data_IF_240656438408
#
_entry.id   IF_240656438408
#
_cell.length_a   1.000
_cell.length_b   1.000
_cell.length_c   1.000
_cell.angle_alpha   90.00
_cell.angle_beta   90.00
_cell.angle_gamma   90.00
#
_symmetry.space_group_name_H-M   'P 1'
#
loop_
_entity.id
_entity.type
_entity.pdbx_description
1 polymer ?
#
# COMPACT_ATOMS: atom_id res chain seq x y z
N UNK A 1 -22.88 2.06 14.58
CA UNK A 1 -21.97 0.82 13.77
C UNK A 1 -21.90 0.98 12.28
N UNK A 2 -20.57 1.52 12.24
CA UNK A 2 -20.73 1.12 10.27
C UNK A 2 -21.24 -0.02 10.15
N UNK A 3 -21.93 -0.23 9.61
CA UNK A 3 -22.32 -1.90 8.31
C UNK A 3 -21.00 -2.64 8.02
N UNK A 4 -20.23 -3.53 8.43
CA UNK A 4 -18.76 -3.96 8.72
C UNK A 4 -18.99 -4.86 7.45
N UNK A 5 -18.23 -5.06 6.43
CA UNK A 5 -17.88 -6.27 5.85
C UNK A 5 -16.84 -6.62 5.37
N UNK A 6 -17.50 -8.04 5.06
CA UNK A 6 -16.08 -9.50 5.90
C UNK A 6 -15.71 -9.29 4.86
N UNK A 7 -15.73 -9.32 3.68
CA UNK A 7 -15.12 -9.54 2.45
C UNK A 7 -14.29 -8.83 2.31
N UNK A 8 -14.46 -7.35 2.26
CA UNK A 8 -13.69 -6.07 2.49
C UNK A 8 -12.73 -6.88 3.90
N UNK A 9 -12.71 -6.61 5.12
CA UNK A 9 -12.03 -7.11 5.82
C UNK A 9 -11.02 -8.31 5.70
N UNK A 10 -11.85 -9.36 5.19
CA UNK A 10 -11.03 -10.07 4.65
C UNK A 10 -9.58 -10.05 3.47
N UNK A 11 -9.98 -9.12 2.28
CA UNK A 11 -9.07 -8.78 1.60
C UNK A 11 -8.02 -7.78 1.86
N UNK A 12 -8.54 -7.10 2.85
CA UNK A 12 -7.60 -6.32 3.64
C UNK A 12 -6.15 -7.37 4.40
N UNK A 13 -6.40 -8.53 4.85
CA UNK A 13 -5.09 -8.90 5.53
C UNK A 13 -4.57 -9.49 3.88
N UNK A 14 -5.30 -9.93 2.66
CA UNK A 14 -4.73 -10.52 1.58
C UNK A 14 -3.63 -9.71 0.78
N UNK A 15 -4.22 -8.31 0.85
CA UNK A 15 -3.79 -7.19 0.36
C UNK A 15 -2.37 -6.73 0.98
N UNK A 16 -2.63 -7.11 2.03
CA UNK A 16 -1.13 -6.61 2.90
C UNK A 16 0.21 -7.51 2.44
N UNK A 17 -0.78 -8.63 2.53
CA UNK A 17 0.64 -9.93 1.63
C UNK A 17 0.84 -9.21 0.33
N UNK A 18 0.08 -8.69 -0.07
CA UNK A 18 0.64 -8.08 -1.48
C UNK A 18 1.79 -7.20 -1.66
N UNK A 19 1.19 -5.93 -0.27
CA UNK A 19 1.88 -4.92 -0.08
C UNK A 19 3.25 -5.30 0.49
N UNK A 20 3.24 -6.85 1.14
CA UNK A 20 4.78 -6.78 1.37
C UNK A 20 5.45 -7.98 0.74
N UNK A 21 4.49 -8.22 -0.76
CA UNK A 21 5.65 -8.92 -2.17
C UNK A 21 5.95 -7.82 -2.58
N UNK A 22 5.39 -6.88 -2.95
CA UNK A 22 6.27 -6.07 -3.64
C UNK A 22 7.34 -5.31 -3.25
N UNK A 23 7.56 -4.89 -2.39
CA UNK A 23 8.67 -4.83 -1.11
C UNK A 23 9.78 -5.74 -1.09
N UNK A 24 9.33 -6.83 -0.98
CA UNK A 24 10.33 -8.07 -1.26
C UNK A 24 10.97 -8.70 -2.27
N UNK A 25 9.95 -8.17 -3.28
CA UNK A 25 10.73 -8.98 -4.35
C UNK A 25 11.00 -10.27 -4.83
N UNK A 26 10.13 -11.03 -4.56
CA UNK A 26 10.50 -12.62 -4.18
C UNK A 26 11.11 -13.31 -5.93
N UNK A 27 12.22 -13.68 -5.75
CA UNK A 27 12.87 -14.72 -7.05
C UNK A 27 13.75 -13.47 -7.78
N UNK A 28 13.40 -11.61 -7.41
CA UNK A 28 13.86 -10.96 -8.38
C UNK A 28 15.45 -11.67 -8.76
N UNK A 29 15.82 -11.08 -9.73
CA UNK A 29 17.41 -11.75 -10.00
C UNK A 29 18.10 -13.16 -10.29
N UNK A 30 17.20 -14.38 -9.98
CA UNK A 30 17.30 -15.56 -9.37
C UNK A 30 17.35 -16.45 -11.21
N UNK A 31 17.57 -15.50 -12.15
CA UNK A 31 17.78 -15.69 -13.79
C UNK A 31 16.36 -15.91 -14.51
N UNK A 32 16.19 -16.48 -15.46
CA UNK A 32 14.85 -16.03 -16.13
C UNK A 32 13.66 -17.08 -15.35
N UNK A 33 13.59 -17.92 -14.99
CA UNK A 33 12.18 -18.52 -14.00
C UNK A 33 12.29 -17.49 -12.87
N UNK A 34 12.99 -17.51 -12.16
CA UNK A 34 13.22 -16.52 -11.30
C UNK A 34 11.83 -14.91 -11.43
N UNK A 35 12.33 -14.18 -12.62
CA UNK A 35 11.94 -13.09 -12.91
C UNK A 35 10.71 -13.67 -13.38
N UNK A 36 10.50 -14.30 -14.04
CA UNK A 36 9.20 -14.74 -14.38
C UNK A 36 8.07 -15.09 -13.63
N UNK A 37 8.79 -15.78 -12.46
CA UNK A 37 7.79 -16.12 -11.23
C UNK A 37 7.73 -14.53 -10.48
N UNK A 38 8.60 -13.61 -10.44
CA UNK A 38 8.66 -12.45 -9.62
C UNK A 38 7.55 -11.27 -10.16
N UNK A 39 8.25 -11.29 -11.66
CA UNK A 39 6.77 -10.28 -12.36
C UNK A 39 5.32 -11.16 -12.25
N UNK A 40 5.30 -12.22 -12.23
CA UNK A 40 3.59 -13.06 -12.09
C UNK A 40 2.94 -12.87 -10.69
N UNK A 41 3.65 -12.65 -9.82
CA UNK A 41 3.84 -12.51 -8.39
C UNK A 41 3.43 -11.41 -8.15
N UNK A 42 4.38 -9.95 -8.61
CA UNK A 42 4.52 -8.50 -8.43
C UNK A 42 3.38 -8.21 -8.92
N UNK A 43 3.20 -8.61 -10.42
CA UNK A 43 2.02 -7.63 -10.81
C UNK A 43 0.45 -8.41 -10.39
N UNK A 44 0.26 -9.80 -9.74
CA UNK A 44 -0.73 -9.99 -9.21
C UNK A 44 -0.99 -9.44 -8.08
N UNK A 45 0.10 -8.82 -6.93
CA UNK A 45 -0.03 -7.81 -6.18
C UNK A 45 -0.47 -6.53 -6.15
N UNK A 46 -0.35 -5.79 -6.84
CA UNK A 46 -0.34 -4.53 -7.33
C UNK A 46 -1.78 -4.08 -7.19
N UNK A 47 -2.90 -4.82 -7.42
CA UNK A 47 -4.19 -4.67 -6.81
C UNK A 47 -4.32 -3.81 -5.67
N UNK A 48 -2.93 -4.30 -4.79
CA UNK A 48 -3.60 -4.01 -3.16
C UNK A 48 -4.02 -2.97 -2.83
N UNK A 49 -2.75 -1.83 -3.11
CA UNK A 49 -2.70 -0.45 -2.86
C UNK A 49 -4.19 0.55 -3.17
N UNK A 50 -4.28 0.17 -4.57
CA UNK A 50 -5.46 1.09 -5.31
C UNK A 50 -6.76 0.13 -4.36
N UNK A 51 -6.90 -0.54 -3.92
CA UNK A 51 -8.12 -1.65 -2.98
C UNK A 51 -7.87 -0.98 -1.74
N UNK A 52 -7.00 -0.75 -1.34
CA UNK A 52 -6.87 0.47 0.37
C UNK A 52 -7.54 1.53 0.13
N UNK A 53 -7.32 2.55 -0.97
CA UNK A 53 -7.38 4.16 -1.58
C UNK A 53 -9.05 3.78 -1.42
N UNK A 54 -9.51 2.70 -2.05
CA UNK A 54 -11.11 2.46 -2.69
C UNK A 54 -11.89 2.33 -1.46
N UNK A 55 -10.98 1.43 -0.84
CA UNK A 55 -11.42 1.15 0.69
C UNK A 55 -11.92 2.01 1.73
N UNK A 56 -10.80 2.99 1.87
CA UNK A 56 -10.77 4.37 2.25
C UNK A 56 -12.20 4.91 1.66
N UNK A 57 -12.43 5.80 0.59
CA UNK A 57 -12.94 6.33 0.30
C UNK A 57 -14.56 5.60 0.49
N UNK A 58 -14.30 4.35 0.06
CA UNK A 58 -16.06 3.72 0.51
C UNK A 58 -16.55 4.11 1.92
N UNK A 59 -15.86 3.74 2.84
CA UNK A 59 -16.16 3.93 4.21
C UNK A 59 -15.91 5.40 4.32
N UNK A 60 -15.33 6.55 4.03
CA UNK A 60 -15.30 7.81 4.13
C UNK A 60 -16.45 8.21 4.19
N UNK A 61 -17.28 8.05 2.80
CA UNK A 61 -18.27 8.51 1.91
C UNK A 61 -19.79 8.12 3.13
N UNK A 62 -19.69 6.32 3.62
CA UNK A 62 -20.50 5.56 4.68
C UNK A 62 -20.63 6.86 5.40
N UNK A 63 -19.46 7.25 6.16
CA UNK A 63 -19.60 7.56 7.43
C UNK A 63 -19.92 9.11 7.61
N UNK A 64 -19.50 10.22 6.43
CA UNK A 64 -20.45 11.75 6.15
C UNK A 64 -21.66 11.56 5.85
N UNK A 65 -22.12 10.30 5.20
CA UNK A 65 -23.57 10.03 5.06
C UNK A 65 -23.97 10.53 6.43
N UNK A 66 -23.69 9.84 7.56
CA UNK A 66 -24.36 9.44 8.65
C UNK A 66 -23.87 10.49 9.81
N UNK A 67 -22.86 11.34 9.74
CA UNK A 67 -22.76 12.62 10.17
C UNK A 67 -21.37 14.02 9.26
N UNK A 68 -21.69 15.20 10.20
CA UNK A 68 -21.32 16.29 9.61
C UNK A 68 -19.94 15.82 8.48
N UNK A 69 -19.78 16.66 7.28
CA UNK A 69 -18.66 15.89 6.31
C UNK A 69 -16.89 16.25 7.35
N UNK A 70 -17.06 17.76 7.69
CA UNK A 70 -15.98 18.69 8.51
C UNK A 70 -15.39 17.61 9.30
N UNK A 71 -16.20 17.25 10.52
CA UNK A 71 -15.87 16.41 11.44
C UNK A 71 -15.34 15.58 11.48
N UNK A 72 -15.74 14.47 10.40
CA UNK A 72 -15.32 13.10 9.79
C UNK A 72 -13.77 13.32 8.87
N UNK A 73 -13.70 14.77 8.70
CA UNK A 73 -12.25 14.96 7.90
C UNK A 73 -11.41 15.40 8.55
N UNK A 74 -11.71 15.63 9.98
CA UNK A 74 -10.85 16.20 10.85
C UNK A 74 -10.33 15.10 11.38
N UNK A 75 -11.32 14.15 11.99
CA UNK A 75 -11.09 12.89 12.67
C UNK A 75 -10.08 12.18 11.74
N UNK A 76 -10.00 11.88 10.29
CA UNK A 76 -9.54 11.00 9.33
C UNK A 76 -7.89 11.62 9.34
N UNK A 77 -7.79 12.99 9.48
CA UNK A 77 -6.64 13.84 9.49
C UNK A 77 -5.29 13.07 11.10
N UNK A 78 -6.46 13.04 11.78
CA UNK A 78 -6.23 12.87 13.41
C UNK A 78 -5.40 11.31 13.24
N UNK A 79 -6.36 10.51 12.80
CA UNK A 79 -6.02 9.34 12.68
C UNK A 79 -5.30 8.57 11.51
N UNK A 80 -4.92 9.40 10.94
CA UNK A 80 -3.99 9.34 9.72
C UNK A 80 -3.00 9.60 10.33
N UNK A 81 -2.48 11.04 10.53
CA UNK A 81 -1.46 11.84 10.83
C UNK A 81 -0.67 10.89 11.80
N UNK A 82 -1.74 10.33 12.66
CA UNK A 82 -0.98 9.68 14.03
C UNK A 82 -0.25 8.17 14.00
N UNK A 83 -1.01 7.53 12.68
CA UNK A 83 -0.46 6.62 12.51
C UNK A 83 0.65 6.73 11.51
N UNK A 84 1.05 7.43 10.46
CA UNK A 84 1.76 7.94 10.19
C UNK A 84 3.14 8.44 11.28
N UNK A 85 2.91 9.22 11.69
CA UNK A 85 3.77 9.78 12.73
C UNK A 85 4.47 8.26 13.50
N UNK A 86 3.72 7.60 13.79
CA UNK A 86 3.80 6.21 13.98
C UNK A 86 4.73 5.30 13.51
N UNK A 87 4.63 5.45 12.21
CA UNK A 87 5.67 4.56 11.25
C UNK A 87 6.76 5.71 11.45
N UNK A 88 7.08 6.70 11.26
CA UNK A 88 7.77 6.83 11.06
C UNK A 88 8.82 7.25 12.40
N UNK A 89 8.29 7.10 13.94
CA UNK A 89 8.65 6.99 14.91
C UNK A 89 9.67 5.79 14.98
N UNK A 90 8.95 4.15 14.21
CA UNK A 90 9.54 2.84 14.37
C UNK A 90 10.34 2.75 13.39
N UNK A 91 10.19 3.70 12.23
CA UNK A 91 11.61 3.60 10.96
C UNK A 91 12.51 4.24 11.30
N UNK A 92 12.43 5.50 11.82
CA UNK A 92 13.26 6.60 11.78
C UNK A 92 14.48 6.06 12.29
N UNK A 93 14.86 5.25 13.45
CA UNK A 93 15.88 5.20 14.68
C UNK A 93 16.85 3.62 13.92
N UNK A 94 16.09 2.84 13.38
CA UNK A 94 16.09 1.85 12.15
C UNK A 94 17.07 2.04 11.57
N UNK A 95 16.50 3.07 10.16
CA UNK A 95 16.89 3.67 9.19
C UNK A 95 18.51 4.04 9.77
N UNK A 96 18.05 5.10 10.46
CA UNK A 96 19.55 6.41 10.87
C UNK A 96 20.74 5.28 11.68
N UNK A 97 20.38 4.21 12.39
CA UNK A 97 21.49 3.44 12.86
C UNK A 97 21.63 2.68 11.82
N UNK A 98 21.40 2.07 10.74
CA UNK A 98 22.01 1.31 9.90
C UNK A 98 22.93 2.44 8.85
N UNK A 99 22.43 3.51 8.68
CA UNK A 99 23.11 4.59 8.04
C UNK A 99 24.63 5.01 8.84
N UNK A 100 24.51 4.31 9.91
CA UNK A 100 25.88 5.18 11.06
C UNK A 100 26.42 3.48 11.11
N UNK A 101 26.08 2.50 11.08
CA UNK A 101 26.88 1.02 10.63
C UNK A 101 27.11 1.18 9.02
N UNK A 102 26.84 1.64 8.09
CA UNK A 102 27.31 1.45 6.77
C UNK A 102 28.18 2.02 6.51
N UNK A 103 28.09 3.86 7.38
CA UNK A 103 29.46 4.77 7.16
C UNK A 103 30.68 4.72 7.73
N UNK A 104 30.27 3.29 8.68
CA UNK A 104 31.26 2.85 9.93
C UNK A 104 31.97 1.66 8.83
N UNK A 105 31.35 0.62 8.52
CA UNK A 105 31.70 -0.65 7.78
C UNK A 105 32.67 0.14 6.23
N UNK A 106 32.16 1.49 5.45
CA UNK A 106 32.66 1.68 4.40
C UNK A 106 33.75 2.99 4.79
N UNK A 107 34.19 3.03 5.72
CA UNK A 107 34.92 4.10 6.43
C UNK A 107 34.64 5.31 5.94
N UNK A 108 33.51 6.19 6.39
CA UNK A 108 32.93 7.07 5.77
C UNK A 108 32.71 7.82 7.42
N UNK A 109 33.05 8.75 6.95
CA UNK A 109 32.78 9.99 8.29
C UNK A 109 31.03 9.86 8.47
N UNK A 110 30.87 8.82 9.83
CA UNK A 110 29.68 8.70 10.71
C UNK A 110 28.92 9.99 10.82
N UNK A 111 29.20 11.16 11.63
CA UNK A 111 28.57 11.87 11.35
C UNK A 111 27.98 12.96 10.52
N UNK A 112 29.08 12.80 9.47
CA UNK A 112 28.32 13.83 8.28
C UNK A 112 27.28 12.73 7.63
N UNK A 113 27.80 11.78 7.12
CA UNK A 113 26.56 10.39 6.94
C UNK A 113 25.20 10.78 7.63
N UNK A 114 25.34 10.47 9.20
CA UNK A 114 24.27 11.07 9.76
C UNK A 114 23.51 11.71 9.78
N UNK A 115 23.95 13.27 9.76
CA UNK A 115 23.54 14.12 9.53
C UNK A 115 23.17 14.61 8.38
N UNK A 116 23.44 13.79 6.75
CA UNK A 116 22.54 14.37 5.83
C UNK A 116 21.48 13.41 5.49
N UNK A 117 21.46 12.40 6.52
CA UNK A 117 20.63 11.50 6.41
C UNK A 117 19.25 12.13 7.31
N UNK A 118 19.89 12.58 8.48
CA UNK A 118 18.34 13.76 9.03
C UNK A 118 18.07 14.88 8.39
N UNK A 119 18.62 15.41 7.64
CA UNK A 119 18.60 16.14 6.50
C UNK A 119 17.35 15.86 5.44
N UNK A 120 17.73 14.71 4.80
CA UNK A 120 16.97 14.00 4.19
C UNK A 120 15.50 13.64 4.78
N UNK A 121 15.35 13.25 5.73
CA UNK A 121 14.33 12.79 6.61
C UNK A 121 13.33 14.03 7.12
N UNK A 122 13.55 15.16 7.02
CA UNK A 122 12.96 16.60 7.72
C UNK A 122 12.59 17.24 5.90
N UNK A 123 13.06 17.12 4.73
CA UNK A 123 12.79 17.87 3.94
C UNK A 123 11.27 17.88 3.42
N UNK A 124 11.07 19.30 3.64
CA UNK A 124 9.36 19.34 3.68
C UNK A 124 8.12 18.88 2.69
N UNK A 125 8.94 18.63 1.38
CA UNK A 125 7.81 18.27 0.38
C UNK A 125 7.83 16.53 0.46
N UNK A 126 8.93 16.16 0.43
CA UNK A 126 9.18 14.95 0.82
C UNK A 126 8.10 14.25 2.25
N UNK A 127 7.90 14.83 3.21
CA UNK A 127 7.73 14.41 4.48
C UNK A 127 6.13 14.72 4.41
N UNK A 128 5.77 15.62 4.42
CA UNK A 128 4.35 16.17 3.89
C UNK A 128 3.56 15.73 2.34
N UNK A 129 3.84 16.10 1.93
CA UNK A 129 3.13 15.62 0.31
C UNK A 129 3.23 14.30 0.04
N UNK A 130 4.71 13.84 -0.29
CA UNK A 130 5.30 12.40 -0.79
C UNK A 130 4.99 11.63 -0.12
N UNK A 131 5.52 12.18 1.11
CA UNK A 131 5.27 10.63 2.33
C UNK A 131 6.87 9.53 2.33
N UNK A 132 7.46 10.12 1.76
CA UNK A 132 8.73 9.51 1.05
C UNK A 132 9.82 9.11 2.11
N UNK A 133 10.00 10.59 2.84
CA UNK A 133 11.41 11.34 3.60
C UNK A 133 12.62 10.16 4.34
N UNK A 134 11.36 9.90 4.86
CA UNK A 134 12.32 8.55 5.72
C UNK A 134 11.96 6.97 5.91
N UNK A 135 10.87 6.75 4.93
CA UNK A 135 10.72 5.50 4.03
C UNK A 135 9.78 5.50 2.97
N UNK A 136 10.25 5.13 1.63
CA UNK A 136 9.36 5.37 0.74
C UNK A 136 7.83 4.72 0.55
N UNK A 137 7.64 3.42 1.77
CA UNK A 137 6.90 2.84 1.36
C UNK A 137 5.48 3.47 2.55
N UNK A 138 6.11 4.19 3.54
CA UNK A 138 4.98 5.46 4.26
C UNK A 138 4.24 6.24 3.31
N UNK A 139 4.51 6.20 2.25
CA UNK A 139 3.83 7.05 1.19
C UNK A 139 2.60 7.24 1.23
N UNK A 140 1.55 5.69 1.62
CA UNK A 140 -0.03 5.47 1.57
C UNK A 140 -0.24 7.27 2.45
N UNK A 141 -0.15 7.09 3.47
CA UNK A 141 -0.45 8.13 4.31
C UNK A 141 -0.84 9.74 3.90
N UNK A 142 0.16 10.21 3.39
CA UNK A 142 0.16 11.69 2.98
C UNK A 142 -0.49 11.34 1.69
N UNK A 143 -0.72 10.80 0.92
CA UNK A 143 -1.41 10.25 -0.45
C UNK A 143 -2.84 10.29 0.35
N UNK A 144 -2.88 9.44 0.68
CA UNK A 144 -4.37 9.22 1.48
C UNK A 144 -4.99 10.55 2.16
N UNK A 145 -4.38 11.14 3.00
CA UNK A 145 -4.66 12.55 3.69
C UNK A 145 -5.12 13.50 2.52
N UNK A 146 -4.20 13.66 1.27
CA UNK A 146 -4.27 14.58 0.32
C UNK A 146 -5.48 14.12 -0.32
N UNK A 147 -5.95 12.97 -0.51
CA UNK A 147 -6.89 12.48 -1.31
C UNK A 147 -7.95 12.75 -0.16
N UNK A 148 -8.22 12.48 1.00
CA UNK A 148 -9.49 13.17 1.70
C UNK A 148 -9.57 14.68 1.48
N UNK A 149 -8.80 15.74 1.29
CA UNK A 149 -8.40 16.66 1.46
C UNK A 149 -9.09 17.01 0.19
N UNK A 150 -8.87 16.47 -0.80
CA UNK A 150 -9.54 16.73 -1.66
C UNK A 150 -11.05 16.62 -2.51
N UNK A 151 -10.98 15.46 -1.77
CA UNK A 151 -12.72 14.87 -1.66
C UNK A 151 -13.62 15.68 -1.00
N UNK A 152 -13.05 16.16 0.27
CA UNK A 152 -13.66 16.84 1.04
C UNK A 152 -13.78 18.32 0.47
N UNK A 153 -13.09 19.03 0.07
CA UNK A 153 -12.88 20.34 -0.67
C UNK A 153 -14.21 20.03 -2.05
N UNK A 154 -14.38 19.28 -2.21
CA UNK A 154 -15.03 18.83 -3.86
C UNK A 154 -16.76 18.76 -3.20
N UNK A 155 -16.91 18.30 -2.05
CA UNK A 155 -18.11 18.17 -0.96
C UNK A 155 -18.58 19.67 -0.37
N UNK A 156 -17.73 20.35 -0.05
CA UNK A 156 -17.88 21.54 0.40
C UNK A 156 -18.16 22.48 -0.58
N UNK A 157 -17.51 22.48 -1.55
CA UNK A 157 -17.82 23.16 -3.25
C UNK A 157 -19.38 22.84 -3.63
N UNK A 158 -20.04 21.55 -3.40
CA UNK A 158 -20.81 21.32 -4.09
C UNK A 158 -20.34 20.60 -5.35
N UNK A 159 -19.25 20.15 -5.42
CA UNK A 159 -18.75 19.80 -6.35
C UNK A 159 -18.96 18.20 -6.48
N UNK A 160 -19.53 16.97 -5.63
CA UNK A 160 -19.49 15.77 -6.03
C UNK A 160 -19.90 15.14 -7.01
N UNK A 161 -20.42 15.95 -7.83
CA UNK A 161 -20.53 14.80 -9.42
C UNK A 161 -19.51 14.64 -10.34
N UNK A 162 -18.47 16.39 -9.90
CA UNK A 162 -17.40 16.09 -10.76
C UNK A 162 -16.50 15.20 -10.07
N UNK A 163 -16.49 15.18 -8.97
CA UNK A 163 -15.35 13.82 -8.59
C UNK A 163 -14.69 13.30 -8.94
N UNK A 164 -15.06 12.37 -9.94
CA UNK A 164 -14.61 11.02 -10.92
C UNK A 164 -14.08 11.49 -11.84
N UNK A 165 -15.10 12.26 -12.58
CA UNK A 165 -14.11 13.15 -13.92
C UNK A 165 -13.15 13.87 -13.86
N UNK A 166 -13.31 14.60 -12.65
CA UNK A 166 -11.94 15.34 -12.43
C UNK A 166 -10.50 14.56 -11.59
N UNK A 167 -10.86 13.43 -10.85
CA UNK A 167 -9.62 12.87 -10.29
C UNK A 167 -9.74 11.51 -11.05
N UNK A 168 -10.31 11.18 -12.92
CA UNK A 168 -10.11 10.86 -13.55
C UNK A 168 -8.89 11.28 -14.28
N UNK A 169 -9.15 12.89 -14.92
CA UNK A 169 -8.48 13.91 -15.35
C UNK A 169 -6.88 13.43 -14.83
N UNK A 170 -6.87 13.93 -13.78
CA UNK A 170 -5.54 13.49 -12.73
C UNK A 170 -5.04 12.16 -13.09
N UNK A 171 -5.70 11.28 -12.58
CA UNK A 171 -5.24 9.47 -13.27
C UNK A 171 -4.69 9.35 -14.67
N UNK A 172 -5.34 9.93 -15.53
CA UNK A 172 -4.87 9.78 -17.06
C UNK A 172 -3.41 10.61 -17.24
N UNK A 173 -3.37 11.46 -16.46
CA UNK A 173 -1.70 12.62 -16.76
C UNK A 173 -0.73 11.38 -15.72
N UNK A 174 -1.21 10.92 -14.47
CA UNK A 174 -0.01 9.51 -13.96
C UNK A 174 0.05 8.57 -14.33
N UNK A 175 -1.35 7.92 -15.82
CA UNK A 175 -0.48 6.96 -16.41
C UNK A 175 0.32 7.41 -17.34
N UNK A 176 0.29 8.80 -17.83
CA UNK A 176 1.26 9.18 -19.04
C UNK A 176 2.55 8.95 -18.31
N UNK A 177 2.49 10.13 -17.42
CA UNK A 177 3.82 9.99 -16.70
C UNK A 177 4.47 8.46 -15.92
N UNK A 178 4.10 7.68 -16.01
CA UNK A 178 4.22 6.67 -14.70
C UNK A 178 4.56 5.22 -15.75
N UNK A 179 3.79 4.48 -16.70
CA UNK A 179 3.58 3.53 -17.37
C UNK A 179 3.48 3.86 -18.78
N UNK A 180 3.59 4.95 -19.20
CA UNK A 180 2.67 5.40 -20.55
C UNK A 180 4.00 6.74 -20.93
N UNK A 181 5.08 6.66 -20.57
CA UNK A 181 6.16 7.64 -20.52
C UNK A 181 6.82 8.07 -21.66
N UNK A 182 6.49 6.75 -22.86
CA UNK A 182 6.58 6.52 -24.37
C UNK A 182 5.59 8.08 -25.32
N UNK A 183 4.50 8.45 -24.47
CA UNK A 183 4.29 9.37 -25.09
C UNK A 183 4.36 10.62 -24.34
N UNK A 184 4.78 10.89 -22.92
CA UNK A 184 5.10 11.91 -22.26
C UNK A 184 5.61 11.65 -21.02
N UNK A 185 6.86 12.41 -21.20
CA UNK A 185 7.75 12.70 -20.14
C UNK A 185 7.41 13.83 -19.34
N UNK A 186 7.25 13.10 -17.59
CA UNK A 186 6.64 14.10 -16.32
C UNK A 186 7.76 14.66 -15.15
N UNK A 187 8.40 15.44 -15.24
CA UNK A 187 9.71 15.82 -14.92
C UNK A 187 9.51 15.86 -13.17
N UNK A 188 8.22 15.02 -12.35
CA UNK A 188 7.82 14.93 -10.90
C UNK A 188 7.29 13.88 -10.99
N UNK A 189 7.18 13.44 -9.36
CA UNK A 189 6.78 12.12 -9.00
C UNK A 189 5.26 11.91 -9.02
N UNK A 190 4.66 11.14 -9.83
CA UNK A 190 3.26 11.22 -9.93
C UNK A 190 2.78 10.32 -9.33
N UNK A 191 3.45 9.13 -8.56
CA UNK A 191 3.04 7.95 -7.98
C UNK A 191 2.83 8.67 -6.46
N UNK A 192 2.15 9.54 -6.78
CA UNK A 192 1.49 10.38 -5.45
C UNK A 192 0.18 10.45 -4.83
N UNK A 193 -0.49 11.42 -4.09
CA UNK A 193 -1.61 11.68 -3.49
C UNK A 193 -2.79 11.77 -4.47
N UNK A 194 -2.01 12.65 -5.75
CA UNK A 194 -3.35 13.88 -6.56
C UNK A 194 -3.25 12.50 -7.74
N UNK A 195 -2.34 12.32 -8.75
CA UNK A 195 -2.52 10.98 -9.71
C UNK A 195 -2.49 10.11 -9.50
N UNK A 196 -2.42 9.54 -8.17
CA UNK A 196 -2.64 8.17 -7.97
C UNK A 196 -3.89 7.95 -6.79
N UNK A 197 -3.40 8.49 -5.65
CA UNK A 197 -4.54 8.08 -4.54
C UNK A 197 -5.66 8.81 -4.58
N UNK A 198 -5.86 10.08 -5.25
CA UNK A 198 -6.93 11.13 -5.44
C UNK A 198 -7.87 9.82 -6.03
N UNK A 199 -7.85 9.52 -7.13
CA UNK A 199 -8.35 8.62 -8.18
C UNK A 199 -9.11 7.28 -7.66
N UNK A 200 -8.02 6.85 -6.61
CA UNK A 200 -8.90 5.46 -6.27
C UNK A 200 -9.86 5.60 -5.08
N UNK A 201 -9.23 6.77 -4.04
CA UNK A 201 -10.49 7.12 -3.09
C UNK A 201 -11.34 7.45 -3.65
N UNK A 202 -11.27 8.21 -4.78
CA UNK A 202 -12.54 8.79 -5.35
C UNK A 202 -13.72 8.03 -5.97
N UNK A 203 -13.34 6.85 -6.23
CA UNK A 203 -14.10 6.03 -6.85
C UNK A 203 -14.19 5.23 -5.89
N UNK A 204 -13.56 4.84 -4.62
CA UNK A 204 -14.42 4.18 -3.16
C UNK A 204 -15.42 5.15 -3.03
N UNK A 205 -15.35 6.37 -2.78
CA UNK A 205 -16.71 7.70 -2.28
C UNK A 205 -17.48 7.54 -3.52
N UNK A 206 -17.18 7.26 -4.34
CA UNK A 206 -18.59 7.49 -5.51
C UNK A 206 -19.40 6.14 -6.04
N UNK A 207 -19.03 4.94 -5.51
CA UNK A 207 -19.57 3.91 -5.20
C UNK A 207 -20.37 3.91 -4.26
N UNK A 208 -19.77 4.44 -3.15
CA UNK A 208 -20.72 4.40 -1.61
C UNK A 208 -21.92 5.71 -2.05
N UNK A 209 -21.40 6.71 -2.77
CA UNK A 209 -22.56 7.84 -2.54
C UNK A 209 -23.24 7.80 -3.80
N UNK A 210 -22.96 7.42 -4.71
CA UNK A 210 -24.39 7.28 -5.67
C UNK A 210 -25.38 6.13 -5.26
N UNK A 211 -25.34 5.38 -4.41
CA UNK A 211 -26.51 4.71 -3.54
C UNK A 211 -26.55 2.80 -4.39
N UNK A 212 -25.82 3.38 -5.51
CA UNK A 212 -25.71 1.99 -6.30
C UNK A 212 -24.78 1.00 -5.21
N UNK A 213 -25.69 -0.53 -5.20
CA UNK A 213 -24.93 -1.53 -4.53
C UNK A 213 -25.19 -2.98 -5.91
N UNK A 214 -23.70 -3.54 -5.79
CA UNK A 214 -23.92 -4.35 -6.68
C UNK A 214 -24.43 -5.73 -6.85
N UNK A 215 -25.52 -6.28 -7.26
CA UNK A 215 -26.59 -7.21 -6.90
C UNK A 215 -25.53 -8.47 -7.17
N UNK A 216 -25.94 -9.62 -5.87
CA UNK A 216 -25.66 -10.73 -5.46
C UNK A 216 -25.43 -11.63 -6.33
N UNK A 217 -26.47 -11.82 -6.98
CA UNK A 217 -26.92 -12.60 -8.55
C UNK A 217 -25.81 -12.40 -9.60
N UNK A 218 -25.31 -11.57 -9.74
CA UNK A 218 -24.33 -11.20 -10.76
C UNK A 218 -22.66 -11.42 -10.37
N UNK A 219 -22.69 -12.10 -8.64
CA UNK A 219 -21.19 -12.16 -8.58
C UNK A 219 -20.29 -12.77 -8.87
N UNK A 220 -20.65 -13.79 -9.97
CA UNK A 220 -19.92 -14.43 -10.48
C UNK A 220 -19.17 -14.11 -11.73
N UNK A 221 -20.27 -13.19 -12.81
CA UNK A 221 -20.09 -11.95 -13.39
C UNK A 221 -18.82 -11.23 -12.72
N UNK A 222 -19.08 -10.90 -11.99
CA UNK A 222 -17.86 -9.62 -11.18
C UNK A 222 -16.73 -10.11 -10.99
N UNK A 223 -16.69 -11.52 -10.37
CA UNK A 223 -15.02 -12.74 -10.03
C UNK A 223 -14.95 -12.49 -11.78
N UNK A 224 -15.70 -13.01 -12.62
CA UNK A 224 -15.07 -13.33 -14.13
C UNK A 224 -14.48 -12.14 -14.76
N UNK A 225 -14.89 -11.07 -14.39
CA UNK A 225 -14.08 -9.93 -14.83
C UNK A 225 -12.97 -9.52 -13.75
N UNK A 226 -12.63 -9.80 -12.77
CA UNK A 226 -11.77 -9.83 -11.85
C UNK A 226 -10.54 -10.63 -12.44
N UNK A 227 -11.18 -11.91 -13.27
CA UNK A 227 -9.69 -13.02 -13.21
C UNK A 227 -9.48 -12.49 -14.80
N UNK A 228 -10.55 -11.50 -16.15
CA UNK A 228 -10.28 -11.62 -17.00
C UNK A 228 -9.37 -10.34 -16.98
N UNK A 229 -9.92 -9.04 -16.29
CA UNK A 229 -8.77 -8.14 -16.15
C UNK A 229 -7.24 -7.97 -15.25
N UNK A 230 -7.27 -9.34 -14.88
CA UNK A 230 -6.09 -9.80 -13.90
C UNK A 230 -5.33 -9.95 -14.87
N UNK A 231 -5.59 -11.05 -15.94
CA UNK A 231 -5.26 -11.75 -17.20
C UNK A 231 -4.26 -10.25 -18.27
N UNK A 232 -5.47 -9.39 -18.47
CA UNK A 232 -5.37 -8.22 -19.47
C UNK A 232 -4.18 -7.57 -18.65
N UNK A 233 -4.48 -7.29 -17.15
CA UNK A 233 -3.04 -6.00 -16.55
C UNK A 233 -1.80 -6.93 -16.70
N UNK A 234 -1.86 -8.54 -16.71
CA UNK A 234 -0.34 -9.06 -16.65
C UNK A 234 0.21 -8.62 -18.21
N UNK A 235 -0.86 -9.15 -19.36
CA UNK A 235 -0.31 -8.63 -20.40
C UNK A 235 0.05 -7.55 -20.90
N UNK A 236 -0.62 -6.38 -19.98
CA UNK A 236 -0.52 -5.07 -20.45
C UNK A 236 1.03 -4.38 -20.13
N UNK A 237 1.38 -4.85 -19.03
CA UNK A 237 2.84 -4.66 -18.28
C UNK A 237 3.70 -5.59 -18.96
N UNK A 238 3.47 -6.84 -19.73
CA UNK A 238 4.00 -7.75 -19.98
C UNK A 238 4.66 -6.44 -21.30
N UNK A 239 3.86 -6.05 -22.35
CA UNK A 239 4.25 -5.47 -23.63
C UNK A 239 4.26 -4.04 -23.03
N UNK A 240 4.41 -3.37 -21.82
CA UNK A 240 4.76 -2.11 -21.81
C UNK A 240 6.48 -2.38 -20.70
N UNK A 241 6.64 -3.27 -20.98
CA UNK A 241 8.17 -3.51 -19.87
C UNK A 241 8.82 -4.70 -20.82
N UNK A 242 8.56 -5.42 -21.95
CA UNK A 242 9.11 -6.13 -22.56
C UNK A 242 9.09 -5.74 -24.51
N UNK A 243 7.86 -5.78 -23.93
CA UNK A 243 7.45 -5.94 -26.06
C UNK A 243 7.95 -4.29 -26.65
N UNK A 244 7.30 -2.87 -25.82
CA UNK A 244 7.78 -1.60 -26.58
C UNK A 244 9.52 -1.42 -26.64
N UNK A 245 9.97 -2.04 -24.69
CA UNK A 245 11.08 -1.29 -24.25
C UNK A 245 12.25 -2.39 -25.44
N UNK A 246 11.61 -3.60 -26.12
CA UNK A 246 12.80 -4.37 -26.73
C UNK A 246 13.73 -5.04 -25.57
N UNK A 247 12.84 -5.45 -24.94
CA UNK A 247 13.72 -6.47 -23.67
C UNK A 247 13.04 -7.77 -22.88
N UNK A 248 13.38 -8.11 -22.53
CA UNK A 248 13.25 -9.56 -21.90
C UNK A 248 13.56 -9.47 -20.48
N UNK A 249 12.63 -10.37 -20.34
CA UNK A 249 12.23 -10.69 -18.46
C UNK A 249 13.63 -11.77 -18.15
N UNK A 250 14.63 -11.85 -18.98
CA UNK A 250 15.83 -12.50 -18.25
C UNK A 250 16.97 -10.92 -17.91
N UNK A 251 16.49 -10.31 -18.54
CA UNK A 251 17.15 -8.87 -18.64
C UNK A 251 17.14 -8.38 -17.03
N UNK A 252 15.73 -8.56 -16.85
CA UNK A 252 15.64 -7.65 -15.45
C UNK A 252 13.62 -7.64 -15.39
N UNK A 253 13.35 -7.24 -14.49
CA UNK A 253 11.63 -7.59 -14.41
C UNK A 253 11.29 -5.89 -14.42
N UNK A 254 10.31 -5.27 -15.38
CA UNK A 254 9.67 -4.10 -15.33
C UNK A 254 8.77 -3.96 -14.23
N UNK A 255 9.30 -2.65 -13.39
CA UNK A 255 8.71 -1.86 -12.89
C UNK A 255 7.55 -0.78 -12.35
N UNK A 256 6.44 -1.19 -13.86
CA UNK A 256 5.17 0.25 -13.75
C UNK A 256 4.64 0.37 -13.09
N UNK A 257 4.34 1.38 -12.11
CA UNK A 257 4.05 1.68 -11.15
C UNK A 257 2.32 1.08 -10.92
N UNK A 258 1.52 1.62 -12.37
CA UNK A 258 0.39 1.39 -12.18
C UNK A 258 0.15 1.13 -13.64
N UNK A 259 -1.46 0.85 -14.09
CA UNK A 259 -1.29 0.48 -15.58
C UNK A 259 -3.25 0.78 -15.48
N UNK A 260 -3.73 1.18 -16.95
CA UNK A 260 -5.19 1.08 -16.96
C UNK A 260 -5.89 -0.38 -16.33
N UNK A 261 -5.10 -1.63 -16.71
CA UNK A 261 -5.55 -2.76 -16.19
C UNK A 261 -5.58 -2.80 -14.61
N UNK A 262 -4.38 -1.91 -14.17
CA UNK A 262 -4.83 -2.03 -12.61
C UNK A 262 -6.05 -1.01 -11.75
N UNK A 263 -6.50 -0.96 -12.99
CA UNK A 263 -7.83 0.28 -12.09
C UNK A 263 -9.09 -0.67 -12.43
N UNK A 264 -8.87 -1.33 -14.21
CA UNK A 264 -9.46 -2.35 -14.05
C UNK A 264 -10.29 -3.42 -12.99
N UNK A 265 -8.74 -4.00 -12.85
CA UNK A 265 -8.49 -5.20 -11.42
C UNK A 265 -9.11 -4.69 -10.31
N UNK A 266 -8.63 -2.97 -9.40
CA UNK A 266 -9.11 -3.04 -8.43
C UNK A 266 -10.85 -2.82 -8.28
N UNK A 267 -11.76 -1.72 -9.77
CA UNK A 267 -12.50 -2.13 -9.48
C UNK A 267 -13.55 -2.96 -9.67
N UNK A 268 -12.86 -3.98 -10.36
CA UNK A 268 -13.68 -5.27 -10.57
C UNK A 268 -13.61 -6.25 -9.42
N UNK A 269 -12.42 -6.16 -8.41
CA UNK A 269 -12.60 -6.65 -7.63
C UNK A 269 -12.97 -6.12 -6.13
N UNK A 270 -13.12 -4.87 -6.18
CA UNK A 270 -14.31 -4.34 -5.48
C UNK A 270 -15.53 -4.45 -5.18
N UNK A 271 -16.13 -3.99 -6.31
CA UNK A 271 -18.01 -4.68 -7.16
C UNK A 271 -17.94 -5.78 -6.26
N UNK A 272 -16.79 -7.03 -6.77
CA UNK A 272 -17.24 -8.32 -6.20
C UNK A 272 -17.27 -8.87 -4.76
N UNK A 273 -16.38 -7.84 -3.94
CA UNK A 273 -16.15 -8.01 -2.58
C UNK A 273 -17.87 -7.19 -2.21
N UNK A 274 -17.98 -6.20 -2.42
CA UNK A 274 -19.00 -6.11 -1.92
C UNK A 274 -20.22 -6.39 -2.61
N UNK A 275 -20.44 -7.64 -3.73
CA UNK A 275 -21.76 -8.09 -4.30
C UNK A 275 -22.06 -9.11 -3.13
N UNK A 276 -20.54 -9.64 -2.18
CA UNK A 276 -20.54 -10.83 -1.34
C UNK A 276 -20.21 -10.61 0.25
N UNK A 277 -20.74 -9.36 0.61
CA UNK A 277 -20.14 -8.75 1.80
C UNK A 277 -19.99 -10.16 3.34
N UNK A 278 -20.86 -10.92 2.81
CA UNK A 278 -20.25 -11.74 4.05
C UNK A 278 -19.40 -13.27 3.79
N UNK A 279 -18.80 -12.81 2.33
CA UNK A 279 -17.38 -13.61 1.95
C UNK A 279 -16.11 -13.88 3.31
N UNK A 280 -16.01 -15.05 3.55
CA UNK A 280 -15.09 -15.01 4.57
C UNK A 280 -15.53 -14.72 6.35
N UNK A 281 -17.12 -14.39 6.50
CA UNK A 281 -17.02 -14.59 7.81
C UNK A 281 -17.06 -15.62 8.75
N UNK A 282 -17.39 -16.80 8.25
CA UNK A 282 -16.99 -18.23 8.55
C UNK A 282 -15.55 -18.58 8.97
N UNK A 283 -14.53 -17.20 8.53
CA UNK A 283 -12.70 -17.66 9.13
C UNK A 283 -12.24 -16.68 9.53
N UNK A 284 -11.32 -16.82 9.91
CA UNK A 284 -10.70 -15.70 10.91
C UNK A 284 -10.13 -14.63 9.98
N UNK A 285 -10.19 -14.65 8.68
CA UNK A 285 -9.32 -13.96 8.05
C UNK A 285 -9.92 -12.77 7.41
N UNK A 286 -10.83 -12.31 7.95
CA UNK A 286 -11.46 -10.76 8.31
C UNK A 286 -11.15 -10.15 9.42
N UNK A 287 -10.82 -10.89 10.69
CA UNK A 287 -10.56 -11.01 11.88
C UNK A 287 -9.00 -9.96 12.19
N UNK A 288 -8.53 -10.82 11.09
CA UNK A 288 -6.98 -10.63 10.86
C UNK A 288 -6.47 -9.49 9.77
N UNK A 289 -7.90 -9.24 8.97
CA UNK A 289 -7.22 -7.66 7.99
C UNK A 289 -7.87 -6.71 8.82
N UNK A 290 -9.08 -6.81 10.19
CA UNK A 290 -9.09 -5.44 10.87
C UNK A 290 -8.41 -5.83 11.98
N UNK A 291 -7.47 -6.57 12.48
CA UNK A 291 -6.68 -6.07 13.55
C UNK A 291 -5.65 -5.82 13.14
N UNK A 292 -4.80 -6.52 12.26
CA UNK A 292 -3.63 -6.23 11.96
C UNK A 292 -2.90 -5.99 10.64
N UNK A 293 -3.98 -5.71 9.59
CA UNK A 293 -3.36 -5.22 8.47
C UNK A 293 -2.21 -4.06 8.50
N UNK A 294 -2.96 -2.60 8.81
CA UNK A 294 -2.49 -1.42 8.93
C UNK A 294 -1.60 -1.73 10.60
N UNK A 295 -1.53 -2.59 11.17
CA UNK A 295 -0.08 -2.48 12.13
C UNK A 295 1.29 -3.64 11.48
N UNK A 296 0.96 -4.42 10.47
CA UNK A 296 1.67 -4.70 9.50
C UNK A 296 2.26 -4.06 8.63
N UNK A 297 1.51 -3.49 8.02
CA UNK A 297 1.56 -1.82 7.13
C UNK A 297 2.55 -1.07 8.15
N UNK A 298 2.37 -0.82 8.94
CA UNK A 298 3.27 0.67 9.54
C UNK A 298 4.71 0.08 9.86
N UNK A 299 4.61 -1.79 10.66
CA UNK A 299 5.86 -1.97 11.13
C UNK A 299 6.89 -2.63 10.10
N UNK A 300 6.40 -3.18 8.96
CA UNK A 300 7.03 -3.24 8.03
C UNK A 300 8.45 -3.34 7.07
N UNK A 301 8.55 -1.36 7.66
CA UNK A 301 9.97 -1.33 6.28
C UNK A 301 10.93 -1.26 7.56
N UNK A 302 10.70 -0.65 8.79
CA UNK A 302 12.05 -1.47 9.58
C UNK A 302 12.37 -2.61 9.66
N UNK A 303 11.35 -3.47 9.78
CA UNK A 303 11.63 -5.22 9.52
C UNK A 303 12.18 -5.36 8.43
N UNK A 304 11.81 -5.02 7.24
CA UNK A 304 12.24 -5.61 5.98
C UNK A 304 13.68 -4.99 6.15
N UNK A 305 14.02 -3.44 6.57
CA UNK A 305 15.53 -3.04 6.37
C UNK A 305 16.40 -4.22 7.35
N UNK A 306 16.03 -4.52 8.30
CA UNK A 306 16.57 -5.06 9.14
C UNK A 306 17.35 -6.65 8.34
N UNK A 307 16.45 -7.04 8.32
CA UNK A 307 16.51 -8.25 7.50
C UNK A 307 17.25 -7.90 6.27
N UNK A 308 17.63 -6.98 5.22
CA UNK A 308 18.60 -6.91 4.19
C UNK A 308 19.66 -5.95 4.19
N UNK A 309 19.80 -5.51 5.18
CA UNK A 309 21.08 -4.98 6.09
C UNK A 309 21.60 -6.55 6.87
N UNK A 310 21.07 -7.27 7.51
CA UNK A 310 21.58 -8.57 7.66
C UNK A 310 22.18 -9.07 7.24
N UNK A 311 21.33 -9.51 5.64
CA UNK A 311 21.76 -9.99 4.59
C UNK A 311 22.80 -9.07 3.91
N UNK A 312 22.96 -7.96 3.54
CA UNK A 312 24.00 -7.66 3.25
C UNK A 312 25.39 -7.84 3.91
N UNK A 313 25.28 -7.74 5.39
CA UNK A 313 25.94 -7.88 6.10
C UNK A 313 26.43 -9.36 6.25
N UNK A 314 26.26 -10.35 5.91
CA UNK A 314 26.49 -11.52 5.96
C UNK A 314 27.25 -11.88 4.09
N UNK A 315 27.17 -11.22 3.25
CA UNK A 315 27.89 -11.38 2.08
C UNK A 315 28.73 -10.56 2.49
N UNK A 316 28.86 -9.62 2.93
CA UNK A 316 30.01 -8.71 3.11
C UNK A 316 31.09 -9.82 3.82
N UNK A 317 30.76 -10.72 4.84
CA UNK A 317 31.22 -12.18 5.62
C UNK A 317 31.78 -13.73 4.97
N UNK A 318 31.42 -12.79 3.34
CA UNK A 318 31.28 -14.30 2.77
C UNK A 318 30.21 -15.23 2.79
N UNK A 319 28.80 -14.90 3.47
CA UNK A 319 28.19 -16.11 3.00
C UNK A 319 26.79 -15.40 1.98
N UNK A 320 27.11 -15.70 0.81
CA UNK A 320 25.65 -15.17 -0.39
C UNK A 320 24.60 -15.41 -0.28
N UNK A 321 23.67 -15.67 0.94
CA UNK A 321 22.53 -15.88 1.07
C UNK A 321 21.44 -15.19 0.54
N UNK A 322 21.77 -14.08 -0.05
CA UNK A 322 20.44 -13.22 -1.25
C UNK A 322 20.28 -14.57 -2.06
N UNK A 323 21.31 -14.86 -3.18
CA UNK A 323 21.70 -15.48 -3.72
C UNK A 323 20.64 -16.88 -4.14
N UNK A 324 20.66 -17.60 -2.69
CA UNK A 324 19.85 -18.60 -2.27
C UNK A 324 17.98 -18.66 -2.51
N UNK A 325 17.94 -20.14 -3.35
CA UNK A 325 16.24 -19.93 -3.05
C UNK A 325 15.52 -20.01 -1.93
N UNK A 326 16.22 -20.34 -0.78
CA UNK A 326 15.75 -20.21 0.73
C UNK A 326 16.16 -18.31 0.88
N UNK A 327 16.09 -17.81 0.63
CA UNK A 327 16.52 -16.56 0.93
C UNK A 327 14.92 -15.66 0.18
N UNK A 328 14.88 -16.00 -0.99
CA UNK A 328 13.52 -15.47 -1.64
C UNK A 328 12.67 -16.02 -1.35
N UNK A 329 11.84 -17.30 -0.59
CA UNK A 329 11.14 -18.20 0.24
C UNK A 329 10.65 -17.57 1.23
N UNK A 330 12.24 -17.14 2.45
CA UNK A 330 11.80 -16.68 3.46
C UNK A 330 11.91 -15.09 3.61
N UNK A 331 12.13 -14.13 3.12
CA UNK A 331 12.17 -12.89 3.09
C UNK A 331 10.74 -12.17 3.56
N UNK A 332 9.63 -13.09 2.12
CA UNK A 332 8.24 -12.26 2.47
C UNK A 332 7.68 -12.68 3.76
N UNK A 333 7.31 -14.40 3.84
CA UNK A 333 7.01 -14.26 5.90
C UNK A 333 7.79 -13.69 6.69
N UNK A 334 9.18 -13.58 6.67
CA UNK A 334 9.71 -12.97 7.90
C UNK A 334 9.44 -11.30 8.09
N UNK A 335 9.41 -10.98 7.16
CA UNK A 335 8.86 -9.55 6.90
C UNK A 335 7.63 -9.44 7.34
N UNK A 336 6.88 -9.86 6.70
CA UNK A 336 5.36 -10.21 7.17
C UNK A 336 5.34 -10.45 8.98
N UNK A 337 5.34 -11.45 9.17
CA UNK A 337 5.34 -12.28 10.60
C UNK A 337 6.09 -10.89 11.22
N UNK A 338 7.69 -10.69 11.09
CA UNK A 338 8.17 -10.20 12.09
C UNK A 338 7.46 -8.73 11.73
N UNK A 339 6.97 -8.31 10.99
CA UNK A 339 6.28 -7.10 11.05
C UNK A 339 5.03 -6.92 12.17
N UNK A 340 4.26 -8.28 12.29
CA UNK A 340 3.15 -8.49 13.35
C UNK A 340 3.63 -8.49 14.16
N UNK A 341 4.56 -9.84 14.51
CA UNK A 341 5.19 -9.94 15.75
C UNK A 341 5.41 -8.24 16.69
N UNK A 342 6.27 -7.24 16.09
CA UNK A 342 7.01 -5.78 15.91
C UNK A 342 5.55 -4.81 16.37
N UNK A 343 4.43 -5.21 15.73
CA UNK A 343 3.10 -4.86 15.84
C UNK A 343 2.90 -5.09 17.26
N UNK A 344 2.46 -6.32 17.44
CA UNK A 344 2.01 -6.90 18.49
C UNK A 344 3.00 -6.57 19.98
N UNK A 345 4.07 -6.96 19.89
CA UNK A 345 5.40 -5.87 21.14
C UNK A 345 4.99 -4.61 21.33
N UNK A 346 5.17 -3.69 20.55
CA UNK A 346 4.64 -2.15 20.52
C UNK A 346 3.48 -1.94 21.30
N UNK A 347 2.42 -2.42 20.61
CA UNK A 347 0.96 -2.53 21.25
C UNK A 347 0.76 -2.67 22.57
N UNK A 348 1.43 -3.83 23.20
CA UNK A 348 1.84 -3.90 24.35
C UNK A 348 2.78 -3.37 25.46
N UNK A 349 3.46 -2.55 25.24
CA UNK A 349 4.60 -1.82 26.15
C UNK A 349 4.01 -0.72 25.83
N UNK A 350 2.93 0.24 25.35
CA UNK A 350 2.54 1.33 25.40
C UNK A 350 1.18 1.45 25.20
N UNK A 351 0.02 1.66 26.01
CA UNK A 351 -1.42 2.17 25.75
C UNK A 351 -1.32 3.67 25.23
N UNK A 352 -0.52 3.19 23.81
CA UNK A 352 -0.62 4.71 23.15
C UNK A 352 -2.10 4.86 22.47
N UNK A 353 -2.82 5.66 23.27
CA UNK A 353 -3.86 6.21 22.45
C UNK A 353 -4.22 7.52 21.55
N UNK A 354 -3.77 6.20 20.36
CA UNK A 354 -3.67 7.16 18.84
C UNK A 354 -4.73 7.45 18.36
N UNK A 355 -5.56 8.78 18.04
CA UNK A 355 -6.81 9.00 17.73
C UNK A 355 -8.00 7.80 17.80
N UNK A 356 -8.71 7.72 18.48
CA UNK A 356 -9.83 6.95 18.46
C UNK A 356 -10.19 5.17 18.29
N UNK A 357 -9.05 5.13 18.37
CA UNK A 357 -8.72 3.81 18.16
C UNK A 357 -8.23 3.02 19.61
N UNK A 358 -9.45 2.32 20.16
CA UNK A 358 -9.18 1.41 20.93
C UNK A 358 -7.86 0.54 20.57
N UNK A 359 -6.26 0.00 20.74
CA UNK A 359 -6.21 -1.00 20.46
C UNK A 359 -7.22 -2.15 21.15
N UNK A 360 -7.69 -3.01 20.43
CA UNK A 360 -8.71 -3.99 20.87
C UNK A 360 -7.97 -4.48 22.50
N UNK A 361 -8.65 -4.25 23.35
CA UNK A 361 -8.05 -4.87 25.12
C UNK A 361 -8.61 -6.22 24.65
N UNK A 362 -7.35 -6.90 24.87
CA UNK A 362 -7.69 -8.13 24.41
C UNK A 362 -8.65 -9.34 25.73
N UNK A 363 -9.96 -8.57 25.61
CA UNK A 363 -11.02 -9.66 25.82
C UNK A 363 -10.66 -11.02 25.52
N UNK A 364 -9.64 -11.51 25.83
CA UNK A 364 -9.80 -12.95 24.92
C UNK A 364 -10.17 -13.83 25.99
N UNK A 365 -10.93 -13.82 27.62
CA UNK A 365 -10.96 -14.58 28.32
C UNK A 365 -11.67 -14.31 29.00
N UNK A 366 -13.15 -13.72 28.47
CA UNK A 366 -14.48 -13.83 28.94
C UNK A 366 -15.50 -13.57 27.73
N UNK A 367 -15.87 -14.97 27.28
CA UNK A 367 -16.84 -15.75 27.65
C UNK A 367 -17.50 -16.85 26.52
N UNK A 368 -17.56 -18.05 27.50
CA UNK A 368 -18.14 -19.22 26.82
C UNK A 368 -19.66 -18.61 26.42
#
# INVERSE_FOLDING_TARGET
>A
MSERISSIDATRIVAMVGVVVIHTNPFEGFGLYGNLANFLIESTARFAVPFFFMASGYFFALKIARSDPTTQFLKRVSDISSLYLFGLLLTFPVFLAGTAVQASVENRDIVTSVVHELAAFVSPVELIYYGTSVSEILWFFPALLFSYLLIYLCINHGLSAYLLPISLGFHLVGLLGSSYTMFVDVPFAIRDGLFFGFFYTSLGYSIYSHEWQPAADRSTLYLGLTVLFGALHIGERYVLGYVITESTVAQGVYWASYTIGTALVAVSLFVFLLSRPDLGTDTAVPSWGRNYAVGIYVAHPPVLYVLEKGAEALSASGYEIQNTILWHLVLTPATFFGALLLYLIVSKLRPIRVGGFSLPRGNWMQNR
#
